data_IF_262971571465
#
_entry.id   IF_262971571465
#
_cell.length_a   1.000
_cell.length_b   1.000
_cell.length_c   1.000
_cell.angle_alpha   90.00
_cell.angle_beta   90.00
_cell.angle_gamma   90.00
#
_symmetry.space_group_name_H-M   'P 1'
#
loop_
_entity.id
_entity.type
_entity.pdbx_description
1 polymer ?
#
# COMPACT_ATOMS: atom_id res chain seq x y z
N UNK A 1 -15.46 13.81 -38.95
CA UNK A 1 -15.40 14.15 -37.27
C UNK A 1 -15.33 13.17 -37.13
N UNK A 2 -13.84 13.26 -36.25
CA UNK A 2 -13.37 12.70 -35.05
C UNK A 2 -12.52 13.49 -34.04
N UNK A 3 -12.40 13.66 -33.04
CA UNK A 3 -11.72 13.88 -32.03
C UNK A 3 -11.53 13.29 -30.59
N UNK A 4 -10.88 12.52 -30.59
CA UNK A 4 -10.66 11.54 -29.06
C UNK A 4 -9.89 12.44 -28.62
N UNK A 5 -9.82 13.02 -27.10
CA UNK A 5 -8.79 13.44 -26.24
C UNK A 5 -8.72 12.85 -25.33
N UNK A 6 -8.26 11.56 -24.95
CA UNK A 6 -7.35 11.03 -23.86
C UNK A 6 -5.88 11.81 -23.23
N UNK A 7 -6.35 13.11 -22.56
CA UNK A 7 -4.70 14.02 -21.82
C UNK A 7 -4.52 13.02 -21.04
N UNK A 8 -3.47 12.41 -21.20
CA UNK A 8 -2.76 11.76 -20.17
C UNK A 8 -1.84 13.19 -19.33
N UNK A 9 -1.50 13.46 -18.60
CA UNK A 9 -0.67 14.57 -17.99
C UNK A 9 0.56 13.51 -17.38
N UNK A 10 1.91 13.70 -17.72
CA UNK A 10 3.05 13.05 -17.01
C UNK A 10 3.57 14.43 -16.27
N UNK A 11 3.68 14.68 -15.17
CA UNK A 11 4.26 15.88 -14.76
C UNK A 11 5.51 15.86 -14.43
N UNK A 12 6.40 16.10 -15.01
CA UNK A 12 7.58 16.10 -14.26
C UNK A 12 8.16 17.64 -13.40
N UNK A 13 8.82 17.01 -12.07
CA UNK A 13 8.99 18.85 -11.71
C UNK A 13 10.48 19.04 -11.74
N UNK A 14 10.61 20.17 -12.02
CA UNK A 14 12.33 20.69 -11.57
C UNK A 14 12.32 21.57 -10.53
N UNK A 15 13.61 21.22 -10.16
CA UNK A 15 14.35 21.92 -9.27
C UNK A 15 13.40 23.14 -7.87
N UNK A 16 13.36 22.70 -7.24
CA UNK A 16 13.63 23.62 -5.67
C UNK A 16 14.13 22.96 -4.85
N UNK A 17 14.86 23.27 -3.18
CA UNK A 17 14.65 22.56 -2.28
C UNK A 17 13.79 21.97 -1.17
N UNK A 18 12.71 21.31 -1.69
CA UNK A 18 11.98 21.03 -1.21
C UNK A 18 12.07 19.75 0.17
N UNK A 19 11.74 20.04 0.77
CA UNK A 19 11.17 18.39 1.84
C UNK A 19 10.52 16.92 0.98
N UNK A 20 10.92 16.32 0.22
CA UNK A 20 10.11 15.39 0.01
C UNK A 20 10.25 14.48 0.84
N UNK A 21 9.16 13.90 1.17
CA UNK A 21 8.89 12.37 1.96
C UNK A 21 8.16 11.40 0.85
N UNK A 22 9.52 10.41 0.75
CA UNK A 22 9.15 9.44 0.15
C UNK A 22 9.00 8.06 -0.08
N UNK A 23 8.92 7.81 0.99
CA UNK A 23 9.04 6.06 1.84
C UNK A 23 8.31 6.14 3.39
N UNK A 24 7.45 5.92 3.96
CA UNK A 24 7.21 5.81 5.36
C UNK A 24 7.00 3.98 5.17
N UNK A 25 7.82 3.38 5.74
CA UNK A 25 7.52 2.28 6.27
C UNK A 25 9.06 1.25 6.87
N UNK A 26 8.93 0.73 7.90
CA UNK A 26 9.16 0.17 9.26
C UNK A 26 9.36 -1.72 8.96
N UNK A 27 10.49 -2.00 9.37
CA UNK A 27 10.34 -3.64 9.81
C UNK A 27 10.48 -3.97 11.19
N UNK A 28 10.07 -4.11 11.51
CA UNK A 28 9.87 -4.76 13.07
C UNK A 28 10.29 -6.12 13.03
N UNK A 29 11.69 -6.54 13.45
CA UNK A 29 12.24 -7.73 14.04
C UNK A 29 11.19 -8.81 14.91
N UNK A 30 10.85 -9.82 14.95
CA UNK A 30 10.14 -10.28 16.24
C UNK A 30 10.77 -10.73 17.05
N UNK A 31 10.16 -10.25 18.53
CA UNK A 31 11.39 -10.64 20.13
C UNK A 31 11.56 -12.27 19.45
N UNK A 32 12.99 -12.05 20.78
CA UNK A 32 13.42 -13.58 20.55
C UNK A 32 12.72 -14.87 21.14
N UNK A 33 11.73 -13.99 22.11
CA UNK A 33 10.47 -15.14 22.45
C UNK A 33 9.25 -15.19 22.23
N UNK A 34 9.09 -14.39 20.80
CA UNK A 34 7.69 -14.48 20.44
C UNK A 34 7.60 -15.90 19.77
N UNK A 35 6.09 -16.29 20.25
CA UNK A 35 5.72 -17.78 19.89
C UNK A 35 5.60 -17.59 18.15
N UNK A 36 6.14 -17.78 17.20
CA UNK A 36 5.79 -17.87 15.88
C UNK A 36 5.16 -18.87 15.56
N UNK A 37 4.68 -20.05 16.14
CA UNK A 37 3.37 -20.99 16.44
C UNK A 37 2.14 -20.55 16.01
N UNK A 38 2.15 -19.39 16.67
CA UNK A 38 0.54 -18.37 16.79
C UNK A 38 0.48 -17.69 15.76
N UNK A 39 1.33 -17.91 14.57
CA UNK A 39 1.38 -16.97 12.94
C UNK A 39 0.84 -17.46 12.19
N UNK A 40 -0.39 -17.10 11.23
CA UNK A 40 -0.71 -17.76 10.01
C UNK A 40 -0.55 -16.98 9.00
N UNK A 41 -0.63 -17.69 7.59
CA UNK A 41 -0.04 -16.67 6.79
C UNK A 41 -1.52 -16.46 5.86
N UNK A 42 -2.38 -16.51 6.80
CA UNK A 42 -3.98 -16.07 5.61
C UNK A 42 -4.28 -14.91 6.81
N UNK A 43 -4.79 -13.81 5.59
CA UNK A 43 -5.28 -12.41 6.09
C UNK A 43 -6.79 -12.84 6.39
N UNK A 44 -7.31 -12.16 7.99
CA UNK A 44 -8.29 -12.12 8.37
C UNK A 44 -9.54 -11.22 7.40
N UNK A 45 -10.23 -12.58 6.99
CA UNK A 45 -11.59 -11.80 6.18
C UNK A 45 -11.33 -11.89 4.66
N UNK A 46 -10.30 -12.12 4.34
CA UNK A 46 -9.60 -12.00 2.69
C UNK A 46 -9.41 -13.74 2.19
N UNK A 47 -8.71 -14.23 3.26
CA UNK A 47 -7.62 -15.73 3.07
C UNK A 47 -6.57 -15.72 2.75
N UNK A 48 -6.34 -16.75 1.53
CA UNK A 48 -4.89 -16.98 1.47
C UNK A 48 -4.74 -15.91 0.39
N UNK A 49 -3.56 -15.18 0.35
CA UNK A 49 -2.84 -14.03 -0.83
C UNK A 49 -1.85 -14.63 -1.35
N UNK A 50 -2.09 -13.71 -2.51
CA UNK A 50 -0.98 -14.16 -3.84
C UNK A 50 0.61 -13.95 -3.61
N UNK A 51 1.81 -13.56 -4.41
CA UNK A 51 2.53 -12.67 -4.34
C UNK A 51 2.13 -11.39 -4.38
N UNK A 52 3.14 -10.55 -3.81
CA UNK A 52 3.29 -8.92 -4.15
C UNK A 52 3.15 -8.87 -5.41
N UNK A 53 1.85 -8.06 -5.66
CA UNK A 53 2.00 -7.28 -7.19
C UNK A 53 3.09 -6.20 -7.34
N UNK A 54 4.28 -6.28 -8.27
CA UNK A 54 5.02 -5.58 -9.09
C UNK A 54 4.30 -4.77 -9.62
N UNK A 55 3.96 -3.47 -9.65
CA UNK A 55 3.41 -2.21 -10.34
C UNK A 55 4.74 -1.65 -11.51
N UNK A 56 4.14 -2.16 -12.72
CA UNK A 56 4.75 -1.96 -13.95
C UNK A 56 4.25 -0.75 -14.26
N UNK A 57 4.76 0.28 -14.32
CA UNK A 57 4.56 1.81 -15.33
C UNK A 57 3.87 1.45 -16.87
N UNK A 58 4.56 0.12 -17.22
CA UNK A 58 4.52 -0.16 -18.42
C UNK A 58 3.03 -0.46 -19.19
N UNK A 59 2.32 -1.26 -17.96
CA UNK A 59 1.31 -1.91 -18.00
C UNK A 59 0.03 -0.74 -17.84
N UNK A 60 -1.06 -1.17 -18.78
CA UNK A 60 -2.53 -0.98 -18.87
C UNK A 60 -2.40 -0.05 -17.43
N UNK A 61 -3.14 1.12 -17.93
CA UNK A 61 -3.47 2.21 -16.57
C UNK A 61 -4.49 1.22 -15.91
N UNK A 62 -5.82 0.73 -16.50
CA UNK A 62 -6.68 0.10 -15.56
C UNK A 62 -6.25 -1.37 -15.12
N UNK A 63 -4.93 -1.95 -15.20
CA UNK A 63 -4.41 -3.36 -14.32
C UNK A 63 -4.01 -3.06 -12.95
N UNK A 64 -4.26 -1.49 -12.53
CA UNK A 64 -3.81 -0.69 -11.08
C UNK A 64 -5.47 0.05 -11.05
N UNK A 65 -5.43 1.27 -11.77
CA UNK A 65 -6.26 2.37 -11.34
C UNK A 65 -7.96 1.87 -11.59
N UNK A 66 -8.21 2.47 -10.94
CA UNK A 66 -9.91 1.82 -10.77
C UNK A 66 -10.21 0.70 -10.41
N UNK A 67 -8.82 0.12 -9.64
CA UNK A 67 -9.51 -1.41 -9.67
C UNK A 67 -9.19 -1.28 -7.87
N UNK A 68 -10.44 -2.70 -7.30
CA UNK A 68 -11.27 -2.71 -5.62
C UNK A 68 -9.79 -3.09 -5.36
N UNK A 69 -9.49 -2.40 -3.77
CA UNK A 69 -8.66 -2.78 -3.80
C UNK A 69 -9.32 -3.04 -1.83
N UNK A 70 -8.96 -3.96 -0.60
CA UNK A 70 -9.11 -4.19 0.81
C UNK A 70 -8.11 -4.11 1.61
N UNK A 71 -8.45 -3.78 3.07
CA UNK A 71 -7.77 -3.74 3.76
C UNK A 71 -8.18 -4.00 5.03
N UNK A 72 -7.37 -4.91 5.90
CA UNK A 72 -7.45 -4.87 7.36
C UNK A 72 -7.15 -4.54 8.53
N UNK A 73 -7.46 -3.12 9.24
CA UNK A 73 -7.35 -2.43 9.97
C UNK A 73 -7.68 -2.51 11.24
N UNK A 74 -6.59 -1.88 12.18
CA UNK A 74 -7.43 -2.48 13.92
C UNK A 74 -8.31 -1.58 14.03
N UNK A 75 -8.57 0.08 13.60
CA UNK A 75 -9.31 0.89 13.89
C UNK A 75 -10.35 0.52 13.17
N UNK A 76 -10.55 0.72 11.67
CA UNK A 76 -11.89 0.25 11.16
C UNK A 76 -12.08 -0.91 10.88
N UNK A 77 -11.25 -2.06 10.84
CA UNK A 77 -11.24 -3.77 10.73
C UNK A 77 -11.45 -3.72 8.58
N UNK A 78 -12.25 -4.47 8.33
CA UNK A 78 -12.39 -4.67 6.69
C UNK A 78 -12.95 -3.82 6.02
N UNK A 79 -12.30 -2.79 4.99
CA UNK A 79 -12.67 -1.93 4.10
C UNK A 79 -12.45 -2.07 3.05
N UNK A 80 -12.91 -1.76 1.95
CA UNK A 80 -12.73 -1.73 0.66
C UNK A 80 -13.27 -0.14 0.42
N UNK A 81 -12.12 -0.32 -1.10
CA UNK A 81 -11.31 1.21 -1.57
C UNK A 81 -11.34 0.89 -3.27
N UNK A 82 -10.87 2.22 -3.91
CA UNK A 82 -10.69 1.71 -5.35
C UNK A 82 -9.17 2.40 -5.64
N UNK A 83 -8.68 2.26 -6.16
CA UNK A 83 -7.39 2.96 -6.63
C UNK A 83 -7.61 3.96 -7.61
N UNK A 84 -7.12 5.68 -7.17
CA UNK A 84 -7.95 6.21 -8.01
C UNK A 84 -6.67 7.00 -8.56
N UNK A 85 -5.29 6.92 -8.20
CA UNK A 85 -3.84 7.30 -8.26
C UNK A 85 -2.91 6.31 -7.98
N UNK A 86 -1.77 6.59 -8.75
CA UNK A 86 -0.05 5.98 -8.34
C UNK A 86 0.54 6.61 -8.56
N UNK A 87 1.67 7.25 -8.13
CA UNK A 87 3.07 8.27 -8.06
C UNK A 87 2.26 8.85 -8.31
N UNK A 88 1.70 10.31 -7.02
CA UNK A 88 1.27 11.18 -6.82
C UNK A 88 1.95 11.97 -6.08
N UNK A 89 2.38 13.08 -6.93
CA UNK A 89 2.95 14.20 -5.90
C UNK A 89 1.78 15.59 -5.81
N UNK A 90 1.55 16.24 -5.18
CA UNK A 90 0.76 17.07 -4.03
C UNK A 90 1.30 18.14 -3.38
N UNK A 91 1.06 19.26 -3.00
CA UNK A 91 1.76 20.33 -2.44
C UNK A 91 0.20 20.69 -1.37
N UNK A 92 0.51 20.53 0.21
CA UNK A 92 -0.11 21.44 1.14
C UNK A 92 -0.29 22.79 0.88
N UNK A 93 -1.29 23.45 1.91
CA UNK A 93 -1.34 24.77 1.80
C UNK A 93 -0.19 25.63 2.19
N UNK A 94 0.62 25.08 2.95
CA UNK A 94 2.02 25.51 3.01
C UNK A 94 3.17 25.45 2.03
N UNK A 95 2.47 24.91 0.88
CA UNK A 95 3.84 25.04 -0.25
C UNK A 95 4.33 23.40 -0.17
N UNK A 96 4.66 22.60 0.48
CA UNK A 96 5.39 21.66 0.64
C UNK A 96 4.76 20.39 -0.13
N UNK A 97 5.69 19.86 -1.08
CA UNK A 97 5.72 18.55 -2.14
C UNK A 97 5.62 17.50 -1.20
N UNK A 98 4.36 16.77 -1.52
CA UNK A 98 4.56 15.30 -0.39
C UNK A 98 3.84 14.60 -1.94
N UNK A 99 4.82 13.26 -1.74
CA UNK A 99 4.85 11.92 -3.17
C UNK A 99 4.16 10.67 -1.87
N UNK A 100 2.80 10.31 -3.11
CA UNK A 100 2.47 9.18 -2.36
C UNK A 100 2.49 7.92 -3.73
N UNK A 101 2.94 7.01 -3.65
CA UNK A 101 2.61 5.82 -4.32
C UNK A 101 1.19 5.32 -4.76
N UNK A 102 0.47 5.48 -3.81
CA UNK A 102 -0.84 4.81 -4.09
C UNK A 102 -2.18 6.03 -3.01
N UNK A 103 -3.17 6.05 -4.28
CA UNK A 103 -3.78 7.38 -3.72
C UNK A 103 -5.25 6.09 -3.65
N UNK A 104 -5.62 5.65 -2.85
CA UNK A 104 -7.17 4.74 -2.38
C UNK A 104 -8.38 5.83 -1.92
N UNK A 105 -9.32 5.53 -2.69
CA UNK A 105 -10.67 5.80 -2.13
C UNK A 105 -11.93 5.02 -1.70
N UNK A 106 -12.07 5.24 -0.72
CA UNK A 106 -13.06 4.27 0.28
C UNK A 106 -14.30 4.22 -0.89
N UNK A 107 -15.12 3.33 -0.44
CA UNK A 107 -16.40 2.67 -1.13
C UNK A 107 -17.81 3.04 -0.45
N UNK A 108 -18.62 3.28 -0.98
CA UNK A 108 -19.82 3.71 -0.30
C UNK A 108 -19.86 5.35 0.79
N UNK A 109 -18.93 6.21 0.04
CA UNK A 109 -18.61 7.30 1.08
C UNK A 109 -17.82 7.21 2.26
N UNK A 110 -17.41 5.89 2.37
CA UNK A 110 -17.14 5.94 3.35
C UNK A 110 -15.17 5.92 3.56
N UNK A 111 -14.77 6.76 4.76
CA UNK A 111 -13.16 6.51 4.78
C UNK A 111 -12.70 4.71 4.54
N UNK A 112 -11.49 4.78 3.53
CA UNK A 112 -11.20 3.18 3.51
C UNK A 112 -10.23 3.32 5.09
N UNK A 113 -9.93 4.27 5.21
CA UNK A 113 -9.41 4.09 6.68
C UNK A 113 -9.38 5.06 8.04
N UNK A 114 -8.81 4.96 9.14
CA UNK A 114 -9.02 5.81 10.09
C UNK A 114 -7.26 5.55 11.03
N UNK A 115 -7.57 6.58 11.84
CA UNK A 115 -6.32 6.34 12.64
C UNK A 115 -6.43 5.17 13.57
N UNK A 116 -4.97 4.88 13.24
CA UNK A 116 -4.13 3.52 14.07
C UNK A 116 -4.31 2.46 12.79
N UNK A 117 -4.96 2.30 11.51
CA UNK A 117 -4.50 1.63 10.65
C UNK A 117 -3.39 1.94 9.74
N UNK A 118 -2.67 2.98 10.13
CA UNK A 118 -1.05 2.86 9.48
C UNK A 118 -0.17 1.58 9.76
N UNK A 119 0.01 1.26 8.57
CA UNK A 119 0.85 -0.34 8.34
C UNK A 119 0.10 -1.09 8.28
N UNK A 120 -1.21 -1.22 7.87
CA UNK A 120 -2.08 -2.13 7.64
C UNK A 120 -1.66 -2.74 5.51
N UNK A 121 -1.79 -4.07 5.27
CA UNK A 121 -1.36 -3.80 4.24
C UNK A 121 -2.60 -3.31 2.90
N UNK A 122 -2.43 -2.80 1.68
CA UNK A 122 -3.57 -2.64 0.55
C UNK A 122 -3.34 -4.01 -0.45
N UNK A 123 -4.67 -4.42 -0.13
CA UNK A 123 -4.54 -5.77 -1.15
C UNK A 123 -5.53 -5.36 -2.08
N UNK A 124 -4.82 -5.76 -3.45
CA UNK A 124 -5.96 -5.27 -4.56
C UNK A 124 -6.35 -6.71 -4.70
N UNK A 125 -7.90 -6.89 -4.79
CA UNK A 125 -9.05 -7.87 -5.09
C UNK A 125 -8.51 -8.64 -5.97
N UNK A 126 -8.60 -9.65 -6.32
CA UNK A 126 -8.22 -10.60 -7.23
C UNK A 126 -9.53 -10.05 -8.58
N UNK A 127 -9.26 -10.52 -9.69
CA UNK A 127 -10.48 -11.13 -10.76
C UNK A 127 -10.50 -12.37 -11.01
N UNK A 128 -11.87 -12.89 -11.52
CA UNK A 128 -11.59 -14.23 -12.55
C UNK A 128 -10.93 -15.31 -11.48
N UNK A 129 -10.90 -15.19 -10.35
CA UNK A 129 -10.53 -16.42 -9.39
C UNK A 129 -8.92 -15.99 -9.24
N UNK A 130 -8.36 -15.05 -9.51
CA UNK A 130 -7.25 -14.80 -8.78
C UNK A 130 -6.72 -14.52 -7.54
N UNK A 131 -5.82 -14.70 -6.52
CA UNK A 131 -5.79 -14.69 -5.53
C UNK A 131 -5.45 -13.31 -5.22
N UNK A 132 -6.37 -12.40 -4.51
CA UNK A 132 -5.94 -11.24 -3.79
C UNK A 132 -4.21 -10.82 -3.42
N UNK A 133 -3.66 -9.55 -4.36
CA UNK A 133 -2.60 -9.66 -4.23
C UNK A 133 -1.78 -8.41 -3.45
N UNK A 134 -1.18 -8.63 -2.64
CA UNK A 134 -0.77 -7.17 -1.74
C UNK A 134 0.06 -6.57 -2.68
N UNK A 135 -0.39 -4.79 -2.76
CA UNK A 135 0.17 -3.74 -3.59
C UNK A 135 0.66 -2.28 -2.74
N UNK A 136 0.23 -2.65 -1.60
CA UNK A 136 1.22 -1.18 -0.53
C UNK A 136 0.74 -1.26 0.86
N UNK A 137 1.39 -0.32 1.29
CA UNK A 137 1.23 -0.16 3.20
C UNK A 137 -0.04 0.95 2.85
N UNK A 138 -0.56 1.18 3.90
CA UNK A 138 -1.25 2.30 4.49
C UNK A 138 -0.13 3.26 5.40
N UNK A 139 -0.09 4.79 4.60
CA UNK A 139 1.08 5.78 5.27
C UNK A 139 0.13 6.50 6.35
N UNK A 140 0.83 6.51 7.22
CA UNK A 140 0.03 7.64 8.67
C UNK A 140 0.49 8.66 8.09
N UNK A 141 0.50 9.71 8.56
CA UNK A 141 0.20 11.46 8.98
C UNK A 141 -0.41 12.06 8.08
N UNK A 142 -1.10 11.44 7.13
CA UNK A 142 -2.42 12.26 6.05
C UNK A 142 -3.56 12.30 6.13
N UNK A 143 -3.92 12.65 7.49
CA UNK A 143 -5.26 13.11 7.36
C UNK A 143 -5.39 14.11 6.43
N UNK A 144 -6.04 14.48 5.45
CA UNK A 144 -6.97 15.25 4.74
C UNK A 144 -5.80 16.32 4.64
N UNK A 145 -4.82 16.58 4.43
CA UNK A 145 -3.84 17.67 4.85
C UNK A 145 -3.65 18.54 3.48
N UNK A 146 -4.01 17.95 1.95
CA UNK A 146 -3.34 18.80 1.11
C UNK A 146 -4.72 19.22 -0.06
N UNK A 147 -4.28 19.94 0.03
CA UNK A 147 -5.58 20.31 -1.29
C UNK A 147 -5.36 19.61 -2.86
N UNK A 148 -5.78 18.49 -2.65
CA UNK A 148 -5.65 17.59 -3.93
C UNK A 148 -7.15 18.25 -4.53
N UNK A 149 -6.77 18.96 -5.71
CA UNK A 149 -7.79 19.71 -6.40
C UNK A 149 -7.75 18.92 -7.48
N UNK A 150 -8.94 17.79 -7.69
CA UNK A 150 -9.26 17.08 -9.31
C UNK A 150 -10.08 18.28 -10.00
N UNK A 151 -9.99 18.57 -11.04
CA UNK A 151 -10.94 19.70 -12.08
C UNK A 151 -11.78 19.18 -11.53
N UNK A 152 -12.50 20.98 -11.68
CA UNK A 152 -14.22 21.12 -10.69
C UNK A 152 -14.29 20.94 -9.61
N UNK A 153 -13.64 22.08 -8.33
CA UNK A 153 -14.12 22.35 -7.45
C UNK A 153 -14.24 21.60 -6.03
N UNK A 154 -14.05 20.42 -6.23
CA UNK A 154 -14.66 19.29 -5.31
C UNK A 154 -13.14 18.16 -5.61
N UNK A 155 -11.90 17.89 -4.37
CA UNK A 155 -11.42 17.53 -4.19
C UNK A 155 -12.21 15.99 -3.52
N UNK A 156 -11.31 15.05 -3.53
CA UNK A 156 -11.87 13.60 -3.24
C UNK A 156 -11.74 14.21 -1.39
N UNK A 157 -12.99 14.22 -0.96
CA UNK A 157 -13.22 14.65 0.59
C UNK A 157 -12.42 13.53 1.69
N UNK A 158 -12.23 12.28 0.83
CA UNK A 158 -11.51 11.31 2.25
C UNK A 158 -10.06 10.54 0.68
N UNK A 159 -9.12 10.44 1.00
CA UNK A 159 -9.00 9.54 0.78
C UNK A 159 -7.03 9.06 1.18
N UNK A 160 -6.90 8.23 1.50
CA UNK A 160 -5.49 7.30 2.13
C UNK A 160 -4.51 7.27 1.41
N UNK A 161 -3.55 7.45 1.31
CA UNK A 161 -2.11 7.42 1.01
C UNK A 161 -1.18 6.13 1.03
N UNK A 162 -0.62 5.45 0.43
CA UNK A 162 -0.32 4.05 0.32
C UNK A 162 1.41 4.24 -0.41
N UNK A 163 2.18 3.05 0.58
CA UNK A 163 3.28 3.30 -0.45
C UNK A 163 3.59 2.14 -1.33
N UNK A 164 4.45 1.65 -2.21
CA UNK A 164 4.49 0.92 -2.95
C UNK A 164 5.18 -0.29 -2.03
N UNK A 165 4.54 -1.69 -2.02
CA UNK A 165 5.15 -3.11 -0.88
C UNK A 165 6.25 -3.34 -1.78
N UNK A 166 6.36 -3.60 -2.88
CA UNK A 166 7.51 -4.14 -3.51
C UNK A 166 8.98 -3.60 -3.51
N UNK A 167 8.22 -2.05 -4.23
CA UNK A 167 9.52 -0.72 -4.00
C UNK A 167 9.86 -1.08 -2.45
N UNK A 168 9.21 -0.98 -1.57
CA UNK A 168 9.57 -1.08 -0.07
C UNK A 168 10.09 -2.02 0.20
N UNK A 169 9.85 -3.44 0.18
CA UNK A 169 10.45 -4.93 0.34
C UNK A 169 11.65 -4.74 -0.38
N UNK A 170 12.25 -3.91 -1.35
CA UNK A 170 13.17 -4.39 -2.28
C UNK A 170 14.39 -3.37 -1.35
N UNK A 171 13.99 -2.16 -0.91
CA UNK A 171 14.51 -1.62 -0.16
C UNK A 171 15.22 -1.89 1.48
N UNK A 172 14.10 -2.80 1.64
CA UNK A 172 14.50 -3.23 3.32
C UNK A 172 15.08 -4.51 3.35
N UNK A 173 15.25 -4.97 1.84
CA UNK A 173 15.72 -6.25 1.53
C UNK A 173 15.01 -7.89 2.28
N UNK A 174 14.14 -7.61 2.05
CA UNK A 174 12.43 -8.81 2.76
C UNK A 174 12.33 -8.88 1.89
N UNK A 175 11.56 -10.29 2.34
CA UNK A 175 10.51 -11.28 1.33
C UNK A 175 9.23 -11.35 1.95
N UNK A 176 8.22 -11.60 1.61
CA UNK A 176 6.59 -11.32 2.02
C UNK A 176 6.58 -13.43 1.74
N UNK A 177 6.34 -13.77 3.72
CA UNK A 177 5.94 -15.41 4.06
C UNK A 177 4.41 -15.16 3.35
N UNK A 178 4.12 -16.03 2.58
CA UNK A 178 2.29 -16.02 2.28
C UNK A 178 2.08 -18.14 2.14
N UNK A 179 3.40 -18.13 2.69
CA UNK A 179 3.16 -19.88 2.50
C UNK A 179 3.06 -20.62 3.56
N UNK A 180 2.79 -21.67 4.16
CA UNK A 180 3.09 -22.53 5.62
C UNK A 180 4.26 -22.86 5.23
N UNK A 181 4.85 -23.04 3.57
CA UNK A 181 5.98 -23.59 4.19
C UNK A 181 7.18 -22.92 4.02
N UNK A 182 7.65 -21.48 3.59
CA UNK A 182 8.12 -20.26 3.56
C UNK A 182 7.90 -20.08 5.45
N UNK A 183 6.65 -20.01 5.97
CA UNK A 183 6.71 -19.54 7.32
C UNK A 183 7.65 -20.83 8.03
N UNK A 184 7.40 -22.29 8.09
CA UNK A 184 8.12 -23.70 8.28
C UNK A 184 9.85 -23.33 8.31
N UNK A 185 9.81 -22.73 7.02
CA UNK A 185 11.92 -22.61 6.88
C UNK A 185 11.77 -21.61 7.72
N UNK A 186 11.23 -20.08 8.10
CA UNK A 186 11.75 -19.37 8.89
C UNK A 186 11.57 -19.88 10.66
N UNK A 187 10.58 -20.31 10.83
CA UNK A 187 10.61 -21.10 12.16
C UNK A 187 11.94 -22.18 12.34
N UNK A 188 12.54 -22.64 11.61
CA UNK A 188 13.59 -23.70 11.53
C UNK A 188 14.92 -23.11 11.83
N UNK A 189 15.10 -22.12 10.78
CA UNK A 189 15.82 -20.98 10.73
C UNK A 189 16.60 -20.22 12.26
N UNK A 190 15.10 -19.77 12.82
CA UNK A 190 15.41 -19.00 13.97
C UNK A 190 15.83 -20.16 15.16
N UNK A 191 15.00 -21.25 15.45
CA UNK A 191 15.06 -22.11 16.14
C UNK A 191 16.95 -22.80 16.15
N UNK A 192 17.93 -22.76 14.73
CA UNK A 192 18.79 -22.90 14.79
C UNK A 192 19.69 -21.83 15.27
N UNK A 193 19.45 -20.57 15.16
CA UNK A 193 20.32 -19.17 15.69
C UNK A 193 19.77 -19.31 17.35
N UNK A 194 19.18 -19.92 18.03
CA UNK A 194 19.16 -20.49 19.15
C UNK A 194 19.79 -21.27 19.62
N UNK A 195 20.04 -22.70 19.29
CA UNK A 195 20.65 -23.49 19.23
C UNK A 195 22.37 -23.42 19.12
N UNK A 196 22.39 -22.88 18.71
CA UNK A 196 23.90 -22.06 18.60
C UNK A 196 24.97 -21.17 19.31
N UNK A 197 24.35 -21.25 20.59
CA UNK A 197 24.93 -20.81 21.47
C UNK A 197 25.01 -21.77 22.34
N UNK A 198 26.34 -22.72 22.69
CA UNK A 198 26.72 -23.65 23.54
C UNK A 198 28.24 -23.39 23.34
#
# INVERSE_FOLDING_TARGET
MPCSNSQTYVLCSNESAETFVRADGAFIPFAHDFDISTVTTTVRGVGDIGDVKVIDLQCPLNRLIGRRVCKIGRSSGHTTGTVMAYALEYNDEKGISFFTDLLVVGENRQTFDLEGDSGSLIILTGQDSEKPRPIGIIWGGTANRGRLKLRCDHGPQNWTSGVDLGRLLDRLELDLIITSESLKGCRAAAKARVGGCS
#
